data_IF_515426281549
#
_entry.id   IF_515426281549
#
_cell.length_a   1.000
_cell.length_b   1.000
_cell.length_c   1.000
_cell.angle_alpha   90.00
_cell.angle_beta   90.00
_cell.angle_gamma   90.00
#
_symmetry.space_group_name_H-M   'P 1'
#
loop_
_entity.id
_entity.type
_entity.pdbx_description
1 polymer ?
#
# COMPACT_ATOMS: atom_id res chain seq x y z
N UNK A 1 -7.75 -7.29 14.01
CA UNK A 1 -8.13 -7.17 12.49
C UNK A 1 -6.32 -6.45 11.84
N UNK A 2 -5.58 -7.03 10.76
CA UNK A 2 -4.47 -6.71 10.71
C UNK A 2 -4.96 -6.11 9.13
N UNK A 3 -5.16 -4.57 9.20
CA UNK A 3 -4.74 -4.11 7.05
C UNK A 3 -3.59 -4.03 6.62
N UNK A 4 -3.47 -4.94 5.82
CA UNK A 4 -2.04 -4.74 4.99
C UNK A 4 -2.42 -4.19 3.45
N UNK A 5 -1.50 -3.20 3.30
CA UNK A 5 -1.05 -1.89 2.42
C UNK A 5 -0.20 -2.69 1.39
N UNK A 6 -0.46 -2.51 0.21
CA UNK A 6 0.53 -3.22 -0.76
C UNK A 6 0.40 -2.34 -1.70
N UNK A 7 2.30 -1.92 -2.35
CA UNK A 7 2.76 -1.58 -2.94
C UNK A 7 2.95 -1.95 -4.63
N UNK A 8 2.39 -1.52 -5.68
CA UNK A 8 2.60 -2.03 -6.80
C UNK A 8 3.02 -0.83 -7.89
N UNK A 9 3.75 -0.89 -8.84
CA UNK A 9 3.91 0.10 -9.85
C UNK A 9 3.98 -0.27 -11.34
N UNK A 10 2.81 -0.34 -11.58
CA UNK A 10 2.62 -0.87 -12.83
C UNK A 10 2.62 -0.02 -13.74
N UNK A 11 3.37 0.87 -13.94
CA UNK A 11 3.70 1.86 -14.99
C UNK A 11 5.31 2.55 -14.40
N UNK A 12 6.65 2.11 -14.47
CA UNK A 12 7.45 2.51 -14.54
C UNK A 12 8.13 2.80 -15.81
N UNK A 13 8.38 4.25 -15.56
CA UNK A 13 8.99 4.91 -17.11
C UNK A 13 10.50 5.13 -17.29
N UNK A 14 11.25 3.62 -16.86
CA UNK A 14 12.24 3.20 -17.00
C UNK A 14 12.71 2.65 -18.08
N UNK A 15 14.11 2.49 -18.58
CA UNK A 15 14.17 2.16 -20.03
C UNK A 15 13.76 0.46 -19.75
N UNK A 16 13.54 -0.41 -18.48
CA UNK A 16 13.31 -1.46 -18.84
C UNK A 16 11.87 -2.21 -18.04
N UNK A 17 10.88 -1.42 -18.29
CA UNK A 17 9.97 -1.32 -17.85
C UNK A 17 9.34 -1.63 -16.24
N UNK A 18 10.75 -1.54 -15.92
CA UNK A 18 10.60 -2.06 -14.50
C UNK A 18 10.88 -1.29 -13.03
N UNK A 19 10.84 -1.25 -12.06
CA UNK A 19 11.51 -0.49 -10.69
C UNK A 19 12.18 -1.63 -9.59
N UNK A 20 12.86 -0.21 -8.80
CA UNK A 20 13.68 -1.44 -8.19
C UNK A 20 12.84 -1.99 -6.99
N UNK A 21 12.70 -3.46 -7.14
CA UNK A 21 11.97 -3.58 -5.54
C UNK A 21 10.43 -4.49 -6.23
N UNK A 22 10.56 -4.31 -7.78
CA UNK A 22 9.32 -4.57 -8.76
C UNK A 22 8.91 -6.69 -8.44
N UNK A 23 10.03 -7.57 -7.65
CA UNK A 23 10.25 -8.72 -7.79
C UNK A 23 10.04 -9.06 -6.35
N UNK A 24 9.89 -8.01 -5.26
CA UNK A 24 9.62 -8.07 -3.76
C UNK A 24 8.38 -7.70 -3.50
N UNK A 25 8.09 -8.20 -2.23
CA UNK A 25 6.49 -7.59 -1.50
C UNK A 25 6.94 -5.95 -0.70
N UNK A 26 5.84 -5.40 -1.05
CA UNK A 26 6.20 -4.14 -0.21
C UNK A 26 5.20 -3.71 0.34
N UNK A 27 4.97 -3.95 1.69
CA UNK A 27 3.95 -4.27 2.17
C UNK A 27 4.01 -3.35 3.92
N UNK A 28 3.22 -2.48 4.05
CA UNK A 28 2.97 -1.66 5.45
C UNK A 28 1.25 -2.33 6.12
N UNK A 29 1.89 -3.07 7.43
CA UNK A 29 0.75 -3.11 8.16
C UNK A 29 0.49 -2.31 9.16
N UNK A 30 -1.13 -2.21 9.24
CA UNK A 30 -1.55 -1.57 10.52
C UNK A 30 -2.52 -2.20 11.07
N UNK A 31 -2.76 -2.03 12.87
CA UNK A 31 -3.38 -2.47 13.34
C UNK A 31 -4.27 -2.08 14.89
N UNK A 32 -4.91 -1.76 14.92
CA UNK A 32 -5.80 -1.11 15.81
C UNK A 32 -7.11 -1.93 16.84
N UNK A 33 -7.40 -1.20 17.98
CA UNK A 33 -8.22 -2.07 18.52
C UNK A 33 -9.39 -1.04 18.62
N UNK A 34 -9.01 0.15 18.33
CA UNK A 34 -10.43 1.29 18.48
C UNK A 34 -11.60 1.09 17.51
N UNK A 35 -12.60 0.79 17.88
CA UNK A 35 -14.16 0.61 17.04
C UNK A 35 -14.13 1.27 15.62
N UNK A 36 -13.35 2.75 15.89
CA UNK A 36 -13.32 3.41 14.55
C UNK A 36 -12.54 3.00 13.69
N UNK A 37 -10.93 2.58 14.03
CA UNK A 37 -10.45 2.16 13.30
C UNK A 37 -10.65 1.25 12.58
N UNK A 38 -11.50 -0.48 13.10
CA UNK A 38 -11.67 -1.08 12.76
C UNK A 38 -12.94 -0.89 11.86
N UNK A 39 -13.81 0.06 11.73
CA UNK A 39 -14.74 0.56 10.78
C UNK A 39 -13.75 1.03 9.63
N UNK A 40 -12.97 1.68 9.62
CA UNK A 40 -11.99 2.64 8.53
C UNK A 40 -11.25 1.60 8.07
N UNK A 41 -10.86 0.27 8.70
CA UNK A 41 -10.24 -0.52 7.72
C UNK A 41 -11.11 -1.90 6.84
N UNK A 42 -12.34 -1.62 7.51
CA UNK A 42 -13.62 -1.96 6.91
C UNK A 42 -13.86 -1.36 5.47
N UNK A 43 -13.78 -0.47 5.58
CA UNK A 43 -14.17 0.31 4.40
C UNK A 43 -12.57 0.65 3.26
N UNK A 44 -11.63 0.74 3.74
CA UNK A 44 -10.92 0.47 2.95
C UNK A 44 -10.38 -0.68 2.26
N UNK A 45 -10.64 -1.93 3.11
CA UNK A 45 -10.81 -3.48 2.66
C UNK A 45 -11.42 -3.21 0.55
N UNK A 46 -10.21 -4.17 0.13
CA UNK A 46 -10.35 -4.07 -0.95
C UNK A 46 -10.01 -3.18 -1.95
N UNK A 47 -10.00 -1.85 -1.37
CA UNK A 47 -9.72 -0.41 -1.95
C UNK A 47 -7.99 -0.60 -2.96
N UNK A 48 -7.98 0.26 -3.68
CA UNK A 48 -6.82 0.53 -4.75
C UNK A 48 -7.03 2.07 -4.81
N UNK A 49 -5.65 2.81 -4.59
CA UNK A 49 -5.43 3.94 -4.62
C UNK A 49 -3.98 4.03 -5.75
N UNK A 50 -4.31 4.65 -6.86
CA UNK A 50 -3.18 4.84 -8.17
C UNK A 50 -3.06 6.60 -8.01
N UNK A 51 -1.45 6.32 -7.91
CA UNK A 51 -1.01 8.02 -8.38
C UNK A 51 0.46 7.98 -9.22
N UNK A 52 -0.35 8.87 -10.13
CA UNK A 52 0.70 9.36 -11.54
C UNK A 52 0.87 10.26 -11.16
N UNK A 53 2.48 10.51 -11.78
CA UNK A 53 3.35 11.59 -11.72
C UNK A 53 3.13 11.72 -13.15
N UNK A 54 3.62 13.38 -13.83
CA UNK A 54 3.55 13.54 -14.67
C UNK A 54 4.89 13.30 -15.46
N UNK A 55 6.01 12.81 -14.68
CA UNK A 55 6.99 11.92 -15.50
C UNK A 55 6.59 10.70 -15.76
N UNK A 56 5.81 10.14 -15.81
CA UNK A 56 4.84 9.23 -16.17
C UNK A 56 5.20 7.90 -15.27
N UNK A 57 5.44 7.90 -14.03
CA UNK A 57 5.03 6.96 -13.06
C UNK A 57 4.10 6.68 -12.47
N UNK A 58 3.56 5.45 -12.21
CA UNK A 58 2.51 5.62 -11.64
C UNK A 58 2.65 4.04 -10.53
N UNK A 59 2.58 4.91 -9.61
CA UNK A 59 2.64 3.85 -8.28
C UNK A 59 0.49 3.56 -8.18
N UNK A 60 0.55 2.30 -7.29
CA UNK A 60 -0.87 1.77 -6.97
C UNK A 60 -0.46 1.03 -5.54
N UNK A 61 -1.38 1.86 -4.72
CA UNK A 61 -1.54 1.22 -3.50
C UNK A 61 -3.13 0.32 -3.01
N UNK A 62 -2.68 -0.69 -2.76
CA UNK A 62 -3.40 -1.65 -2.93
C UNK A 62 -4.19 -2.49 -1.32
N UNK A 63 -5.07 -1.92 -0.75
CA UNK A 63 -5.61 -2.05 1.05
C UNK A 63 -6.63 -3.73 0.63
N UNK A 64 -6.09 -4.92 1.78
CA UNK A 64 -6.55 -5.91 2.30
C UNK A 64 -6.69 -6.30 3.46
N UNK A 65 -7.43 -6.62 4.16
CA UNK A 65 -7.38 -7.54 5.57
C UNK A 65 -6.78 -9.21 5.51
N UNK A 66 -5.84 -8.74 6.17
CA UNK A 66 -5.20 -10.56 5.84
C UNK A 66 -4.96 -10.89 7.76
N UNK A 67 -5.22 -12.14 7.75
CA UNK A 67 -5.04 -12.92 9.10
C UNK A 67 -3.62 -12.87 9.06
N UNK A 68 -2.91 -13.09 10.67
CA UNK A 68 -1.99 -12.95 11.72
C UNK A 68 -0.74 -14.01 10.91
N UNK A 69 -1.42 -15.09 9.80
CA UNK A 69 -0.65 -15.58 9.27
C UNK A 69 -0.10 -15.92 8.13
N UNK A 70 -0.98 -15.18 6.77
CA UNK A 70 -0.54 -14.33 6.21
C UNK A 70 0.13 -13.81 6.14
N UNK A 71 -0.23 -11.97 7.28
CA UNK A 71 0.33 -10.88 8.00
C UNK A 71 1.98 -11.89 7.99
N UNK A 72 2.51 -12.86 8.83
CA UNK A 72 3.73 -13.38 9.06
C UNK A 72 4.24 -13.70 8.26
N UNK A 73 3.89 -14.39 6.89
CA UNK A 73 4.34 -15.09 5.86
C UNK A 73 4.53 -13.51 4.64
N UNK A 74 3.49 -12.33 4.68
CA UNK A 74 4.09 -11.42 3.98
C UNK A 74 4.88 -10.57 4.61
N UNK A 75 5.11 -10.43 5.84
CA UNK A 75 6.38 -9.93 6.80
C UNK A 75 7.51 -10.40 6.21
N UNK A 76 7.77 -11.76 5.81
CA UNK A 76 8.68 -11.95 5.94
C UNK A 76 9.23 -12.08 4.36
N UNK A 77 8.22 -11.28 3.88
CA UNK A 77 8.70 -11.19 1.83
C UNK A 77 8.64 -9.64 1.89
N UNK A 78 8.78 -8.99 2.84
CA UNK A 78 8.40 -7.60 3.14
C UNK A 78 9.86 -6.98 2.72
N UNK A 79 10.35 -5.97 1.49
CA UNK A 79 11.32 -5.20 1.23
C UNK A 79 11.41 -3.70 2.14
N UNK A 80 10.28 -3.75 2.68
CA UNK A 80 10.08 -2.24 2.94
C UNK A 80 8.94 -1.34 1.84
N UNK A 81 8.29 -0.20 2.21
CA UNK A 81 7.86 0.47 1.55
C UNK A 81 8.23 1.92 0.66
N UNK A 82 9.66 1.78 0.02
CA UNK A 82 10.58 3.28 -0.73
C UNK A 82 9.93 4.14 -0.18
N UNK A 83 9.89 4.48 0.60
CA UNK A 83 9.49 5.87 1.05
C UNK A 83 8.48 6.60 0.44
N UNK A 84 7.08 5.47 0.13
CA UNK A 84 5.72 5.53 -0.31
C UNK A 84 4.80 5.64 0.94
N UNK A 85 4.85 5.61 2.25
CA UNK A 85 4.75 5.70 3.69
C UNK A 85 3.76 6.71 3.63
N UNK A 86 3.89 8.14 3.24
CA UNK A 86 3.45 9.52 3.16
C UNK A 86 1.67 8.37 2.33
N UNK A 87 1.56 8.26 1.25
CA UNK A 87 0.38 7.79 0.17
C UNK A 87 -0.59 6.48 1.45
N UNK A 88 0.01 5.77 2.15
CA UNK A 88 -0.79 5.39 3.20
C UNK A 88 -0.83 6.16 4.17
N UNK A 89 -0.31 7.16 4.61
CA UNK A 89 -0.64 8.06 5.58
C UNK A 89 -1.97 8.86 5.31
N UNK A 90 -2.16 9.35 4.04
CA UNK A 90 -2.93 10.18 3.52
C UNK A 90 -4.44 8.96 3.36
N UNK A 91 -4.13 8.20 2.54
CA UNK A 91 -5.22 6.99 2.63
C UNK A 91 -6.00 7.34 3.69
N UNK A 92 -5.29 6.64 4.71
CA UNK A 92 -6.00 6.89 6.60
C UNK A 92 -6.46 7.87 7.01
N UNK A 93 -5.61 9.44 6.70
CA UNK A 93 -6.11 10.47 6.95
C UNK A 93 -7.48 11.17 5.96
N UNK A 94 -7.41 10.65 5.11
CA UNK A 94 -8.36 11.31 3.97
C UNK A 94 -9.21 10.03 3.22
N UNK A 95 -8.49 8.88 3.01
CA UNK A 95 -9.46 8.10 2.05
C UNK A 95 -9.22 8.00 0.77
N UNK A 96 -8.07 9.15 0.42
CA UNK A 96 -7.55 9.33 -0.81
C UNK A 96 -5.81 9.45 -0.74
N UNK A 97 -5.22 9.10 -1.74
CA UNK A 97 -4.20 9.84 -1.97
C UNK A 97 -3.45 11.18 -2.46
N UNK A 98 -2.84 12.38 -1.38
CA UNK A 98 -3.49 13.75 -2.14
C UNK A 98 -2.10 14.27 -3.17
N UNK A 99 -2.10 14.67 -3.92
CA UNK A 99 -1.57 15.30 -5.33
C UNK A 99 -0.51 15.97 -4.47
N UNK A 100 0.69 15.96 -4.62
CA UNK A 100 1.94 16.88 -4.04
C UNK A 100 2.47 16.87 -5.63
#
# INVERSE_FOLDING_TARGET
MILCFELSMPHAASWNGKWSGADQGHYIFKTSQAASMQKLFAKLDGGSWAYRWDDGWCAVISARIVDAKEARKLRKANAGFCGYDWMVKDILAFGEIKKR
#
